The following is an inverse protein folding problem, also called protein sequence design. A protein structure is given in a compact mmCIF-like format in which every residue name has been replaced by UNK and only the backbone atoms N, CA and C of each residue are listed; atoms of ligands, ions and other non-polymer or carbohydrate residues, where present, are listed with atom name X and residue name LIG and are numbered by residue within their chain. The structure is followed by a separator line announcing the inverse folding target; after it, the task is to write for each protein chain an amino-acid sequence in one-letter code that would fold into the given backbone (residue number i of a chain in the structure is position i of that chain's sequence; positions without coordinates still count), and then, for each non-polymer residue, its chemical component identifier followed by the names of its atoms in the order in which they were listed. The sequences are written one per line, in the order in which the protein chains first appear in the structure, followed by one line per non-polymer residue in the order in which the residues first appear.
data_IF_142757985149
#
_entry.id   IF_142757985149
#
_cell.length_a   1.000
_cell.length_b   1.000
_cell.length_c   1.000
_cell.angle_alpha   90.00
_cell.angle_beta   90.00
_cell.angle_gamma   90.00
#
_symmetry.space_group_name_H-M   'P 1'
#
loop_
_entity.id
_entity.type
_entity.pdbx_description
1 polymer ?
#
# COMPACT_ATOMS: atom_id res chain seq x y z
N UNK A 1 0.64 -36.78 -41.89
CA UNK A 1 -0.05 -36.11 -41.32
C UNK A 1 0.71 -34.88 -40.65
N UNK A 2 0.58 -33.87 -41.24
CA UNK A 2 1.09 -32.39 -41.92
C UNK A 2 0.11 -31.05 -41.65
N UNK A 3 -0.07 -30.91 -40.22
CA UNK A 3 -0.46 -29.18 -39.90
C UNK A 3 -0.07 -28.40 -40.13
N UNK A 4 0.25 -28.10 -41.38
CA UNK A 4 0.59 -26.41 -41.58
C UNK A 4 -0.78 -25.52 -41.51
N UNK A 5 -0.44 -25.01 -40.44
CA UNK A 5 -1.48 -23.68 -40.08
C UNK A 5 -1.48 -22.80 -40.69
N UNK A 6 -2.45 -22.58 -41.91
CA UNK A 6 -2.52 -21.67 -43.04
C UNK A 6 -2.57 -20.54 -42.14
N UNK A 7 -2.15 -19.34 -41.99
CA UNK A 7 -2.31 -17.86 -41.72
C UNK A 7 -1.76 -17.48 -40.68
N UNK A 8 -0.28 -17.13 -40.25
CA UNK A 8 0.56 -17.22 -39.36
C UNK A 8 1.96 -16.35 -40.63
N UNK A 9 1.35 -15.83 -42.02
CA UNK A 9 1.85 -14.93 -42.52
C UNK A 9 1.95 -13.32 -42.56
N UNK A 10 1.61 -13.03 -40.94
CA UNK A 10 1.50 -11.75 -41.19
C UNK A 10 2.55 -11.10 -41.66
N UNK A 11 2.00 -10.13 -42.34
CA UNK A 11 3.69 -9.15 -42.94
C UNK A 11 4.11 -8.43 -41.81
N UNK A 12 5.47 -8.80 -41.07
CA UNK A 12 6.39 -8.76 -40.15
C UNK A 12 6.83 -7.49 -40.20
N UNK A 13 6.02 -6.11 -41.43
CA UNK A 13 6.70 -4.92 -41.50
C UNK A 13 5.38 -4.02 -41.70
N UNK A 14 4.08 -4.18 -41.19
CA UNK A 14 3.14 -3.17 -40.82
C UNK A 14 3.96 -2.36 -39.71
N UNK A 15 3.90 -1.08 -39.72
CA UNK A 15 4.33 0.00 -39.13
C UNK A 15 3.40 -0.31 -37.64
N UNK A 16 4.13 -0.96 -36.83
CA UNK A 16 3.12 -1.02 -35.38
C UNK A 16 2.63 0.45 -34.65
N UNK A 17 1.47 0.74 -34.67
CA UNK A 17 1.83 2.41 -34.26
C UNK A 17 2.10 2.51 -33.26
N UNK A 18 3.39 2.75 -32.71
CA UNK A 18 4.24 3.35 -31.63
C UNK A 18 2.50 4.26 -30.47
N UNK A 19 2.16 3.39 -29.98
CA UNK A 19 0.98 3.82 -28.66
C UNK A 19 2.16 4.69 -27.92
N UNK A 20 2.36 6.14 -27.88
CA UNK A 20 3.26 6.67 -27.19
C UNK A 20 1.99 7.29 -26.22
N UNK A 21 1.91 7.01 -24.46
CA UNK A 21 1.05 7.41 -23.64
C UNK A 21 0.18 6.36 -23.27
N UNK A 22 0.43 5.22 -22.44
CA UNK A 22 0.11 4.58 -21.17
C UNK A 22 0.20 5.64 -20.23
N UNK A 23 -0.97 6.31 -19.68
CA UNK A 23 -0.27 6.97 -18.75
C UNK A 23 -0.54 6.43 -16.95
N UNK A 24 0.36 5.48 -16.87
CA UNK A 24 0.62 4.47 -15.95
C UNK A 24 0.14 5.18 -14.33
N UNK A 25 -0.65 4.21 -13.65
CA UNK A 25 -0.61 5.22 -12.39
C UNK A 25 0.93 5.61 -11.49
N UNK A 26 1.44 6.97 -11.08
CA UNK A 26 2.33 7.16 -10.53
C UNK A 26 2.14 6.75 -9.04
N UNK A 27 3.11 5.22 -9.30
CA UNK A 27 3.61 4.36 -7.52
C UNK A 27 4.13 5.02 -7.39
N UNK A 28 5.11 5.90 -7.98
CA UNK A 28 6.14 6.52 -7.23
C UNK A 28 6.14 8.11 -6.73
N UNK A 29 4.34 8.57 -6.98
CA UNK A 29 4.07 9.60 -5.81
C UNK A 29 3.65 8.75 -4.43
N UNK A 30 3.05 7.90 -4.47
CA UNK A 30 2.88 7.12 -3.13
C UNK A 30 4.19 6.88 -2.30
N UNK A 31 5.21 6.30 -2.80
CA UNK A 31 5.87 6.28 -2.44
C UNK A 31 6.92 7.11 -1.90
N UNK A 32 7.05 8.39 -2.33
CA UNK A 32 7.12 9.43 -1.76
C UNK A 32 6.87 9.80 -0.71
N UNK A 33 5.36 10.31 -0.98
CA UNK A 33 4.77 10.13 0.44
C UNK A 33 4.76 9.14 1.54
N UNK A 34 4.97 8.21 1.36
CA UNK A 34 5.08 7.34 2.62
C UNK A 34 6.55 7.40 2.98
N UNK A 35 7.69 8.02 2.23
CA UNK A 35 8.86 8.12 2.97
C UNK A 35 8.95 9.69 3.84
N UNK A 36 7.82 10.35 3.11
CA UNK A 36 7.65 11.85 4.34
C UNK A 36 7.12 11.22 5.13
N UNK A 37 6.28 10.93 4.93
CA UNK A 37 5.40 10.26 6.49
C UNK A 37 6.27 9.14 7.41
N UNK A 38 7.26 8.79 6.84
CA UNK A 38 8.31 7.93 7.72
C UNK A 38 9.27 9.29 8.57
N UNK A 39 9.58 10.26 7.44
CA UNK A 39 10.44 11.11 8.36
C UNK A 39 9.84 12.12 8.56
N UNK A 40 8.37 12.29 9.15
CA UNK A 40 7.52 13.10 9.88
C UNK A 40 7.96 12.91 10.99
N UNK A 41 7.37 10.99 11.36
CA UNK A 41 7.30 10.06 12.13
C UNK A 41 8.44 9.95 12.87
N UNK A 42 9.42 10.07 12.51
CA UNK A 42 10.82 9.97 12.85
C UNK A 42 11.26 11.60 13.76
N UNK A 43 11.06 12.72 13.02
CA UNK A 43 11.05 14.04 13.33
C UNK A 43 10.18 14.55 14.34
N UNK A 44 9.17 13.89 14.20
CA UNK A 44 7.68 14.36 15.76
C UNK A 44 8.48 13.37 16.90
N UNK A 45 9.52 12.00 16.98
CA UNK A 45 10.16 11.53 17.85
C UNK A 45 11.44 12.18 18.54
N UNK A 46 12.16 13.09 17.70
CA UNK A 46 13.11 13.89 18.21
C UNK A 46 12.62 15.73 18.52
N UNK A 47 11.10 15.90 18.32
CA UNK A 47 10.78 17.10 19.12
C UNK A 47 10.74 16.94 20.48
N UNK A 48 10.91 18.09 21.39
CA UNK A 48 10.37 17.37 22.75
C UNK A 48 9.05 17.75 23.22
N UNK A 49 8.40 17.21 22.57
CA UNK A 49 7.03 16.84 22.60
C UNK A 49 6.35 15.74 24.07
N UNK A 50 5.68 16.60 24.85
CA UNK A 50 5.15 15.80 25.76
C UNK A 50 5.09 14.26 25.37
N UNK A 51 5.02 13.37 25.67
CA UNK A 51 5.45 12.00 25.62
C UNK A 51 3.65 11.40 24.47
N UNK A 52 2.61 11.57 25.24
CA UNK A 52 1.52 11.21 24.88
C UNK A 52 1.80 11.73 23.06
N UNK A 53 1.88 12.77 23.07
CA UNK A 53 1.52 13.76 21.60
C UNK A 53 2.80 13.16 20.35
N UNK A 54 3.92 13.16 21.27
CA UNK A 54 4.61 12.16 20.31
C UNK A 54 4.05 10.33 20.08
N UNK A 55 3.16 10.07 20.87
CA UNK A 55 2.78 8.95 20.71
C UNK A 55 1.63 8.49 19.78
N UNK A 56 0.80 9.95 19.67
CA UNK A 56 -0.70 9.74 19.16
C UNK A 56 -0.13 10.56 17.61
N UNK A 57 1.35 11.07 17.75
CA UNK A 57 1.20 11.83 16.25
C UNK A 57 2.17 10.27 15.35
N UNK A 58 3.20 9.23 16.04
CA UNK A 58 3.39 8.13 15.73
C UNK A 58 2.42 7.48 15.20
N UNK A 59 1.31 7.01 16.26
CA UNK A 59 0.42 6.16 15.65
C UNK A 59 -0.67 6.62 15.12
N UNK A 60 -0.62 7.85 14.10
CA UNK A 60 -1.29 8.40 13.45
C UNK A 60 -0.88 8.29 12.13
N UNK A 61 0.20 8.73 11.93
CA UNK A 61 1.21 8.43 10.81
C UNK A 61 1.59 6.97 10.79
N UNK A 62 1.96 5.94 11.13
CA UNK A 62 1.83 4.56 11.03
C UNK A 62 0.20 4.39 10.27
N UNK A 63 -0.77 4.75 11.21
CA UNK A 63 -2.33 4.44 10.34
C UNK A 63 -2.51 4.85 8.76
N UNK A 64 -2.18 6.04 8.93
CA UNK A 64 -2.05 6.64 7.40
C UNK A 64 -1.41 5.87 6.65
N UNK A 65 -0.24 5.77 6.99
CA UNK A 65 0.48 4.42 5.73
C UNK A 65 0.09 3.43 5.32
N UNK A 66 -0.74 2.76 6.83
CA UNK A 66 -1.20 1.37 6.18
C UNK A 66 -2.21 1.53 5.09
N UNK A 67 -2.94 2.62 5.65
CA UNK A 67 -4.14 3.18 4.51
C UNK A 67 -3.60 3.42 3.06
N UNK A 68 -2.74 4.16 3.15
CA UNK A 68 -1.96 3.97 1.53
C UNK A 68 -1.46 3.35 0.61
N UNK A 69 -0.30 1.92 1.86
CA UNK A 69 -0.31 0.98 1.07
C UNK A 69 -1.51 -0.12 1.19
N UNK A 70 -2.69 -0.04 1.39
CA UNK A 70 -3.69 -1.10 1.41
C UNK A 70 -4.35 -0.76 0.14
N UNK A 71 -4.52 0.89 0.13
CA UNK A 71 -5.35 1.28 -1.08
C UNK A 71 -4.35 1.14 -2.70
N UNK A 72 -3.17 1.40 -2.37
CA UNK A 72 -2.41 1.58 -3.72
C UNK A 72 -1.31 0.50 -4.07
N UNK A 73 -0.60 -0.13 -3.57
CA UNK A 73 0.26 -0.72 -3.73
C UNK A 73 -0.30 -2.72 -3.51
N UNK A 74 -1.65 -2.61 -2.64
CA UNK A 74 -2.42 -3.88 -2.73
C UNK A 74 -3.37 -4.17 -4.04
N UNK A 75 -3.20 -3.51 -4.94
CA UNK A 75 -4.51 -3.08 -5.72
C UNK A 75 -5.93 -3.08 -5.69
N UNK A 76 -6.29 -2.83 -4.48
CA UNK A 76 -7.78 -3.33 -4.23
C UNK A 76 -8.88 -1.93 -4.55
N UNK A 77 -8.14 -1.23 -4.57
CA UNK A 77 -9.11 -0.02 -6.31
C UNK A 77 -9.32 -0.88 -7.15
N UNK A 78 -8.69 -1.51 -7.97
CA UNK A 78 -9.19 -2.45 -9.01
C UNK A 78 -9.35 -4.20 -9.20
N UNK A 79 -9.62 -4.52 -8.34
CA UNK A 79 -9.85 -6.11 -7.90
C UNK A 79 -10.98 -6.23 -7.47
N UNK A 80 -11.60 -7.89 -6.56
CA UNK A 80 -12.79 -7.69 -6.58
C UNK A 80 -13.62 -7.58 -4.87
N UNK A 81 -14.41 -7.15 -4.53
CA UNK A 81 -14.34 -7.03 -2.50
C UNK A 81 -13.79 -8.05 -1.97
N UNK A 82 -13.71 -9.50 -2.46
CA UNK A 82 -13.30 -10.36 -1.43
C UNK A 82 -12.03 -10.23 -1.45
N UNK A 83 -11.07 -9.66 -2.23
CA UNK A 83 -9.24 -8.85 -1.56
C UNK A 83 -8.95 -7.99 -0.49
N UNK A 84 -10.52 -7.04 -0.78
CA UNK A 84 -10.70 -6.05 0.41
C UNK A 84 -10.84 -6.84 1.98
N UNK A 85 -11.83 -7.76 1.96
CA UNK A 85 -11.86 -8.46 3.02
C UNK A 85 -10.50 -9.21 3.95
N UNK A 86 -10.00 -9.69 2.68
CA UNK A 86 -8.81 -10.18 2.93
C UNK A 86 -7.46 -9.56 3.66
N UNK A 87 -7.49 -8.17 3.42
CA UNK A 87 -6.67 -6.94 3.84
C UNK A 87 -7.42 -6.65 5.23
N UNK A 88 -8.40 -6.45 4.95
CA UNK A 88 -9.13 -5.81 6.61
C UNK A 88 -9.13 -6.36 7.45
N UNK A 89 -9.12 -8.01 7.67
CA UNK A 89 -9.31 -8.86 8.26
C UNK A 89 -7.94 -9.22 9.56
N UNK A 90 -6.77 -9.01 8.68
CA UNK A 90 -5.18 -9.39 9.63
C UNK A 90 -5.55 -7.59 10.06
N UNK A 91 -5.49 -6.37 9.75
CA UNK A 91 -5.93 -5.09 10.12
C UNK A 91 -6.83 -5.22 11.08
N UNK A 92 -7.90 -5.63 11.31
CA UNK A 92 -9.24 -5.67 12.61
C UNK A 92 -8.38 -6.20 13.51
N UNK A 93 -7.88 -7.84 12.98
CA UNK A 93 -7.14 -8.16 14.07
C UNK A 93 -5.64 -7.73 14.71
N UNK A 94 -5.19 -6.89 14.06
CA UNK A 94 -3.76 -5.86 14.72
C UNK A 94 -5.42 -5.04 15.42
N UNK A 95 -5.54 -4.15 15.04
CA UNK A 95 -6.41 -3.32 16.29
C UNK A 95 -6.67 -3.87 17.44
N UNK A 96 -7.84 -5.14 16.98
CA UNK A 96 -8.03 -5.70 18.32
C UNK A 96 -6.64 -6.41 19.62
N UNK A 97 -5.96 -7.15 18.88
CA UNK A 97 -4.78 -6.87 19.31
C UNK A 97 -4.04 -5.63 20.13
N UNK A 98 -3.82 -4.87 19.87
CA UNK A 98 -3.40 -3.74 20.36
C UNK A 98 -4.18 -3.06 21.50
N UNK A 99 -5.32 -2.81 21.32
CA UNK A 99 -6.15 -2.41 22.36
C UNK A 99 -6.06 -3.52 23.12
N UNK A 100 -6.15 -5.06 23.43
CA UNK A 100 -6.15 -5.94 24.09
C UNK A 100 -5.22 -5.68 24.89
N UNK A 101 -3.86 -5.39 24.31
CA UNK A 101 -2.74 -5.50 25.26
C UNK A 101 -2.29 -4.48 25.61
N UNK A 102 -2.71 -3.46 25.26
CA UNK A 102 -2.89 -2.30 26.45
C UNK A 102 -3.03 -2.58 28.21
N UNK A 103 -4.22 -2.97 28.67
CA UNK A 103 -4.03 -3.99 30.23
C UNK A 103 -3.21 -4.37 30.48
N UNK A 104 -3.33 -5.31 29.97
CA UNK A 104 -1.99 -6.33 29.97
C UNK A 104 -0.58 -5.77 30.37
N UNK A 105 -0.22 -4.87 29.59
CA UNK A 105 1.31 -4.28 29.24
C UNK A 105 1.26 -3.24 30.49
N UNK A 106 -0.08 -2.73 30.92
CA UNK A 106 -0.36 -1.17 32.18
C UNK A 106 -0.34 -2.29 33.28
N UNK A 107 -0.80 -3.41 33.64
CA UNK A 107 -0.97 -4.08 34.77
C UNK A 107 -0.02 -4.99 35.18
N UNK A 108 1.25 -5.36 33.96
CA UNK A 108 2.39 -6.09 34.59
C UNK A 108 3.49 -5.12 35.03
N UNK A 109 3.39 -3.64 35.47
CA UNK A 109 4.44 -2.84 36.14
C UNK A 109 3.50 -2.56 37.55
#
# INVERSE_FOLDING_TARGET
MALRRRGLDLPLSAPVPVVTGSRAPNYVAIWVWLVALALASLAAGLLPGGRTVTVAVVFAAATVKALLVALNYMHLRFEPRLVHALALVPLLVVAVLAVALVPDLVLRR
#
